data_IF_978599831382
#
_entry.id   IF_978599831382
#
_cell.length_a   1.000
_cell.length_b   1.000
_cell.length_c   1.000
_cell.angle_alpha   90.00
_cell.angle_beta   90.00
_cell.angle_gamma   90.00
#
_symmetry.space_group_name_H-M   'P 1'
#
loop_
_entity.id
_entity.type
_entity.pdbx_description
1 polymer ?
#
# COMPACT_ATOMS: atom_id res chain seq x y z
N UNK A 1 -1.65 35.18 -38.85
CA UNK A 1 -1.49 34.95 -37.00
C UNK A 1 -3.06 34.07 -36.87
N UNK A 2 -4.00 33.86 -37.40
CA UNK A 2 -4.96 32.65 -37.05
C UNK A 2 -4.81 31.24 -37.08
N UNK A 3 -3.67 30.89 -37.56
CA UNK A 3 -3.13 29.96 -38.23
C UNK A 3 -2.50 29.22 -36.79
N UNK A 4 -1.24 29.91 -36.66
CA UNK A 4 -0.85 29.86 -34.98
C UNK A 4 -1.60 29.48 -33.90
N UNK A 5 -1.98 30.88 -34.06
CA UNK A 5 -3.67 30.34 -32.94
C UNK A 5 -3.84 29.66 -32.61
N UNK A 6 -4.88 28.37 -33.62
CA UNK A 6 -5.21 27.53 -33.67
C UNK A 6 -4.08 26.35 -33.55
N UNK A 7 -3.06 26.17 -33.83
CA UNK A 7 -2.61 25.36 -33.55
C UNK A 7 -2.00 25.32 -32.21
N UNK A 8 -1.44 26.55 -31.53
CA UNK A 8 -1.06 25.98 -30.12
C UNK A 8 -2.76 25.86 -28.88
N UNK A 9 -4.14 26.02 -29.30
CA UNK A 9 -5.01 25.04 -28.59
C UNK A 9 -5.24 24.21 -28.93
N UNK A 10 -4.99 23.60 -29.92
CA UNK A 10 -5.00 22.26 -29.90
C UNK A 10 -3.86 21.20 -29.77
N UNK A 11 -2.67 22.20 -29.37
CA UNK A 11 -1.22 21.42 -28.34
C UNK A 11 -1.76 21.36 -27.67
N UNK A 12 -2.18 22.52 -27.05
CA UNK A 12 -2.75 23.01 -24.90
C UNK A 12 -3.53 21.46 -24.65
N UNK A 13 -4.79 21.58 -25.79
CA UNK A 13 -5.92 20.58 -25.38
C UNK A 13 -5.13 19.00 -25.75
N UNK A 14 -4.45 18.67 -26.68
CA UNK A 14 -3.49 17.28 -26.58
C UNK A 14 -2.76 17.24 -25.40
N UNK A 15 -1.95 18.10 -24.69
CA UNK A 15 -1.37 17.97 -23.56
C UNK A 15 -2.22 17.51 -22.15
N UNK A 16 -3.55 18.56 -22.52
CA UNK A 16 -4.33 18.39 -21.71
C UNK A 16 -5.13 17.15 -21.43
N UNK A 17 -5.69 16.56 -22.60
CA UNK A 17 -6.00 15.35 -22.73
C UNK A 17 -4.61 14.14 -22.02
N UNK A 18 -3.80 14.32 -22.52
CA UNK A 18 -2.52 13.42 -22.16
C UNK A 18 -2.11 13.31 -20.52
N UNK A 19 -2.06 14.47 -19.89
CA UNK A 19 -2.04 14.73 -18.90
C UNK A 19 -3.39 14.55 -18.04
N UNK A 20 -4.76 14.64 -18.11
CA UNK A 20 -5.70 13.49 -18.07
C UNK A 20 -5.59 11.78 -18.27
N UNK A 21 -5.34 11.67 -19.04
CA UNK A 21 -5.12 9.68 -19.48
C UNK A 21 -3.76 9.37 -18.33
N UNK A 22 -2.65 9.89 -17.90
CA UNK A 22 -1.36 10.03 -16.97
C UNK A 22 -2.00 10.11 -15.82
N UNK A 23 -2.67 11.00 -15.28
CA UNK A 23 -3.26 11.12 -14.05
C UNK A 23 -4.29 9.71 -13.93
N UNK A 24 -5.36 9.51 -14.72
CA UNK A 24 -5.87 8.27 -14.62
C UNK A 24 -5.57 6.76 -14.13
N UNK A 25 -4.31 6.56 -15.04
CA UNK A 25 -3.11 5.31 -14.46
C UNK A 25 -2.57 5.80 -13.18
N UNK A 26 -2.46 7.00 -12.74
CA UNK A 26 -1.78 6.74 -11.45
C UNK A 26 -2.96 6.52 -9.68
N UNK A 27 -4.12 6.89 -10.63
CA UNK A 27 -5.25 6.59 -9.48
C UNK A 27 -5.26 5.12 -9.51
N UNK A 28 -5.38 4.52 -10.88
CA UNK A 28 -5.36 3.03 -11.06
C UNK A 28 -4.47 2.31 -10.33
N UNK A 29 -3.10 2.93 -10.15
CA UNK A 29 -1.99 1.80 -9.90
C UNK A 29 -2.10 2.41 -8.39
N UNK A 30 -2.54 3.58 -7.79
CA UNK A 30 -2.84 4.06 -6.06
C UNK A 30 -4.24 3.02 -5.29
N UNK A 31 -5.06 2.75 -6.28
CA UNK A 31 -6.29 1.25 -6.05
C UNK A 31 -5.23 0.70 -5.89
N UNK A 32 -4.84 -0.06 -6.86
CA UNK A 32 -4.16 -1.29 -7.00
C UNK A 32 -3.38 -1.72 -5.70
N UNK A 33 -3.06 -0.48 -5.31
CA UNK A 33 -1.57 -0.82 -4.09
C UNK A 33 -1.97 -0.63 -3.15
N UNK A 34 -3.13 -0.29 -3.09
CA UNK A 34 -3.80 -0.12 -1.73
C UNK A 34 -4.76 -1.04 -1.44
N UNK A 35 -5.39 -1.82 -2.02
CA UNK A 35 -5.67 -3.35 -2.15
C UNK A 35 -4.87 -4.15 -1.79
N UNK A 36 -3.50 -4.18 -2.40
CA UNK A 36 -2.60 -5.44 -1.97
C UNK A 36 -2.35 -4.96 -0.53
N UNK A 37 -1.85 -3.69 -0.31
CA UNK A 37 -1.54 -3.25 1.21
C UNK A 37 -2.76 -3.76 2.25
N UNK A 38 -3.55 -3.36 2.01
CA UNK A 38 -5.03 -4.13 2.79
C UNK A 38 -4.86 -5.77 2.95
N UNK A 39 -4.75 -6.19 1.94
CA UNK A 39 -4.63 -7.89 2.22
C UNK A 39 -3.55 -8.21 2.53
N UNK A 40 -2.07 -8.00 2.50
CA UNK A 40 -1.38 -8.27 3.26
C UNK A 40 -1.12 -7.77 4.61
N UNK A 41 -2.12 -6.66 5.27
CA UNK A 41 -2.13 -6.53 6.64
C UNK A 41 -3.08 -7.40 7.28
N UNK A 42 -4.08 -7.84 6.18
CA UNK A 42 -5.17 -8.74 7.22
C UNK A 42 -4.54 -10.52 7.43
N UNK A 43 -3.72 -10.22 6.16
CA UNK A 43 -2.76 -11.90 6.29
C UNK A 43 -1.68 -11.68 7.24
N UNK A 44 -1.18 -10.64 7.65
CA UNK A 44 -0.06 -10.92 8.48
C UNK A 44 -0.78 -10.72 9.94
N UNK A 45 -2.10 -10.06 10.02
CA UNK A 45 -3.42 -9.90 11.51
C UNK A 45 -3.06 -11.30 11.97
N UNK A 46 -3.66 -12.32 10.67
CA UNK A 46 -4.02 -13.71 10.87
C UNK A 46 -3.23 -14.89 11.00
N UNK A 47 -1.46 -14.15 10.60
CA UNK A 47 -0.46 -15.11 10.94
C UNK A 47 -0.05 -14.83 12.43
N UNK A 48 -0.31 -13.94 12.87
CA UNK A 48 -0.02 -13.32 14.19
C UNK A 48 -1.00 -14.11 15.31
N UNK A 49 -1.86 -14.19 14.75
CA UNK A 49 -2.94 -14.52 15.70
C UNK A 49 -2.51 -15.94 16.02
N UNK A 50 -2.78 -16.57 14.66
CA UNK A 50 -2.25 -18.21 14.52
C UNK A 50 -1.11 -18.74 15.33
N UNK A 51 -0.03 -18.01 15.17
CA UNK A 51 1.20 -18.21 16.03
C UNK A 51 0.87 -17.63 17.85
N UNK A 52 0.43 -16.83 17.91
CA UNK A 52 -0.20 -16.36 19.66
C UNK A 52 -0.68 -17.83 20.15
N UNK A 53 -2.04 -18.06 18.91
CA UNK A 53 -2.49 -18.91 19.55
C UNK A 53 -2.22 -20.46 19.63
N UNK A 54 -1.27 -20.82 18.65
CA UNK A 54 -0.60 -22.14 18.21
C UNK A 54 0.47 -21.84 19.73
N UNK A 55 1.36 -21.36 19.81
CA UNK A 55 2.26 -20.92 20.67
C UNK A 55 3.30 -22.24 20.20
N UNK A 56 3.55 -21.97 18.55
CA UNK A 56 4.17 -23.47 18.13
C UNK A 56 4.94 -22.59 16.86
N UNK A 57 6.34 -23.08 16.60
CA UNK A 57 7.34 -22.27 15.72
C UNK A 57 7.80 -23.64 15.32
N UNK A 58 7.37 -23.47 13.82
CA UNK A 58 7.86 -24.86 12.75
C UNK A 58 9.50 -24.67 12.73
N UNK A 59 10.37 -23.93 12.97
CA UNK A 59 10.98 -23.95 13.47
C UNK A 59 12.56 -24.68 14.64
N UNK A 60 11.50 -25.08 14.99
CA UNK A 60 11.83 -25.27 16.40
C UNK A 60 11.91 -26.80 16.38
N UNK A 61 11.33 -27.59 15.12
CA UNK A 61 10.87 -29.18 14.82
C UNK A 61 12.16 -29.66 14.15
N UNK A 62 13.00 -28.72 13.43
CA UNK A 62 14.37 -28.96 12.69
C UNK A 62 15.28 -29.06 13.90
N UNK A 63 15.27 -28.57 14.88
CA UNK A 63 16.10 -28.43 15.72
C UNK A 63 15.88 -30.46 16.85
N UNK A 64 16.71 -31.05 16.94
CA UNK A 64 16.49 -32.61 17.52
C UNK A 64 16.59 -32.02 18.97
N UNK A 65 15.56 -31.36 19.85
CA UNK A 65 14.74 -31.29 20.66
C UNK A 65 15.16 -30.12 21.78
N UNK A 66 14.81 -28.80 21.28
CA UNK A 66 14.94 -27.26 21.69
C UNK A 66 15.09 -27.72 23.11
N UNK A 67 15.48 -26.62 24.25
CA UNK A 67 15.80 -26.20 25.63
C UNK A 67 14.41 -25.56 25.63
N UNK A 68 13.34 -25.62 26.60
CA UNK A 68 12.46 -24.88 26.85
C UNK A 68 12.83 -22.80 26.83
N UNK A 69 14.10 -22.70 27.12
CA UNK A 69 15.11 -21.46 27.17
C UNK A 69 14.94 -21.13 25.75
N UNK A 70 15.52 -22.26 24.76
CA UNK A 70 15.44 -21.82 22.90
C UNK A 70 14.26 -21.54 22.19
N UNK A 71 13.33 -22.36 22.92
CA UNK A 71 11.52 -22.34 22.45
C UNK A 71 11.30 -20.65 22.81
N UNK A 72 11.31 -20.30 24.10
CA UNK A 72 10.96 -18.96 24.24
C UNK A 72 11.86 -17.97 23.88
N UNK A 73 13.05 -18.40 23.96
CA UNK A 73 13.77 -16.90 23.04
C UNK A 73 13.44 -16.70 21.26
N UNK A 74 13.30 -17.89 20.90
CA UNK A 74 12.71 -17.60 18.94
C UNK A 74 11.53 -17.45 18.83
N UNK A 75 10.55 -17.73 19.92
CA UNK A 75 8.98 -17.48 20.05
C UNK A 75 9.46 -16.10 20.20
N UNK A 76 10.11 -15.24 21.15
CA UNK A 76 10.02 -13.51 21.13
C UNK A 76 10.47 -13.17 20.23
N UNK A 77 11.77 -13.73 19.33
CA UNK A 77 12.06 -13.02 18.19
C UNK A 77 10.87 -13.24 16.80
N UNK A 78 10.35 -14.38 16.81
CA UNK A 78 9.13 -14.06 16.08
C UNK A 78 8.30 -13.27 16.05
N UNK A 79 7.70 -12.91 17.51
CA UNK A 79 6.85 -12.08 17.76
C UNK A 79 7.13 -10.72 17.26
N UNK A 80 8.17 -10.35 18.05
CA UNK A 80 9.17 -8.94 17.70
C UNK A 80 8.66 -9.02 16.27
N UNK A 81 9.68 -9.79 15.40
CA UNK A 81 9.51 -9.92 13.66
C UNK A 81 8.16 -9.22 13.42
N UNK A 82 7.39 -9.71 14.00
CA UNK A 82 5.47 -9.74 13.15
C UNK A 82 5.04 -8.24 14.17
N UNK A 83 5.01 -7.98 15.01
CA UNK A 83 4.84 -6.65 15.79
C UNK A 83 5.02 -5.62 14.39
N UNK A 84 6.90 -5.58 14.02
CA UNK A 84 7.60 -4.52 13.75
C UNK A 84 6.67 -4.84 11.90
N UNK A 85 6.47 -6.06 11.52
CA UNK A 85 6.06 -6.43 10.48
C UNK A 85 4.57 -5.88 9.99
N UNK A 86 3.54 -5.72 10.95
CA UNK A 86 2.01 -5.39 11.29
C UNK A 86 2.66 -3.57 11.14
N UNK A 87 2.89 -2.91 12.57
CA UNK A 87 3.45 -1.98 12.54
C UNK A 87 3.88 -1.02 11.14
N UNK A 88 4.65 -1.71 10.45
CA UNK A 88 5.32 -1.20 9.02
C UNK A 88 3.70 -1.26 8.34
N UNK A 89 3.49 -2.35 7.78
CA UNK A 89 2.17 -2.61 7.11
C UNK A 89 0.94 -1.45 7.21
N UNK A 90 0.58 -0.77 9.19
CA UNK A 90 -0.62 -0.02 9.58
C UNK A 90 0.00 1.41 8.74
N UNK A 91 1.15 1.67 8.84
CA UNK A 91 1.74 3.07 8.23
C UNK A 91 1.91 3.14 7.06
N UNK A 92 1.80 2.29 6.19
CA UNK A 92 1.73 1.95 4.90
C UNK A 92 0.47 1.97 4.67
N UNK A 93 -0.81 2.03 5.27
CA UNK A 93 -2.15 1.79 5.20
C UNK A 93 -2.20 3.38 5.21
N UNK A 94 -2.07 3.71 6.07
CA UNK A 94 -2.39 5.00 6.76
C UNK A 94 -1.56 5.78 5.58
N UNK A 95 -0.46 6.34 5.19
CA UNK A 95 -0.17 6.68 3.88
C UNK A 95 -1.05 6.67 2.77
N UNK A 96 -1.20 5.64 2.22
CA UNK A 96 -2.07 4.98 1.08
C UNK A 96 -3.33 5.68 1.29
N UNK A 97 -3.99 6.08 2.81
CA UNK A 97 -5.28 7.13 2.87
C UNK A 97 -5.32 8.25 2.56
N UNK A 98 -3.93 8.74 3.13
CA UNK A 98 -3.63 10.11 2.51
C UNK A 98 -3.85 10.06 0.89
N UNK A 99 -2.70 9.70 0.75
CA UNK A 99 -2.57 9.51 -1.15
C UNK A 99 -3.79 9.44 -1.68
N UNK A 100 -4.95 8.51 -1.18
CA UNK A 100 -6.28 8.23 -1.92
C UNK A 100 -7.22 9.96 -1.53
N UNK A 101 -7.26 10.12 -0.06
CA UNK A 101 -8.06 11.21 0.07
C UNK A 101 -7.50 12.54 -0.80
N UNK A 102 -5.84 12.79 -1.49
CA UNK A 102 -5.46 13.71 -1.93
C UNK A 102 -5.56 13.97 -3.63
N UNK A 103 -5.76 12.10 -4.04
CA UNK A 103 -6.38 12.21 -5.68
C UNK A 103 -8.08 12.43 -5.36
N UNK A 104 -8.84 11.31 -4.48
CA UNK A 104 -9.98 12.34 -4.36
C UNK A 104 -10.38 14.26 -4.49
N UNK A 105 -9.41 14.34 -4.19
CA UNK A 105 -9.55 16.04 -4.09
C UNK A 105 -8.97 16.42 -5.24
N UNK A 106 -7.98 15.48 -5.94
CA UNK A 106 -7.60 16.34 -7.28
C UNK A 106 -8.50 16.15 -8.25
N UNK A 107 -9.51 14.86 -8.20
CA UNK A 107 -10.64 14.30 -8.99
C UNK A 107 -12.06 15.21 -8.77
N UNK A 108 -11.87 16.07 -7.34
CA UNK A 108 -13.40 16.78 -7.62
C UNK A 108 -12.55 18.45 -8.25
N UNK A 109 -11.35 18.78 -8.03
CA UNK A 109 -10.88 19.88 -8.55
C UNK A 109 -11.09 19.82 -9.82
N UNK A 110 -10.62 18.92 -10.60
CA UNK A 110 -11.05 18.64 -12.32
C UNK A 110 -12.63 18.46 -12.60
N UNK A 111 -13.07 17.85 -11.61
CA UNK A 111 -15.02 17.43 -12.11
C UNK A 111 -15.15 18.99 -11.99
N UNK A 112 -14.56 20.01 -11.16
CA UNK A 112 -15.43 21.58 -10.95
C UNK A 112 -14.60 22.86 -11.90
N UNK A 113 -14.03 21.59 -12.98
CA UNK A 113 -13.07 22.92 -13.98
C UNK A 113 -12.03 23.41 -13.38
N UNK A 114 -11.73 23.23 -11.63
CA UNK A 114 -10.44 24.03 -11.47
C UNK A 114 -9.28 24.10 -11.80
N UNK A 115 -9.21 22.53 -12.24
CA UNK A 115 -7.68 21.94 -12.71
C UNK A 115 -8.47 21.60 -14.45
#
# INVERSE_FOLDING_TARGET
MLNAFKRAIRSKERDDETDAKRFDRMVAVLEEVSAETSREYEGLVKRMRELSSRGVNETLYAIKQPTPEQLAASQADVAKQLEHAVARTEKLLEQVKVQRAFVEGLREARDKGVL
#
